data_IF_673243995979
#
_entry.id   IF_673243995979
#
_cell.length_a   1.000
_cell.length_b   1.000
_cell.length_c   1.000
_cell.angle_alpha   90.00
_cell.angle_beta   90.00
_cell.angle_gamma   90.00
#
_symmetry.space_group_name_H-M   'P 1'
#
loop_
_entity.id
_entity.type
_entity.pdbx_description
1 polymer ?
#
# COMPACT_ATOMS: atom_id res chain seq x y z
N UNK A 1 10.35 27.70 -1.42
CA UNK A 1 9.83 27.52 -2.13
C UNK A 1 11.00 26.12 -3.17
N UNK A 2 10.90 24.87 -2.73
CA UNK A 2 12.19 24.19 -3.42
C UNK A 2 11.66 24.03 -4.63
N UNK A 3 12.79 24.79 -5.81
CA UNK A 3 13.00 25.09 -6.94
C UNK A 3 12.96 23.56 -8.08
N UNK A 4 13.59 22.57 -6.99
CA UNK A 4 13.64 21.34 -7.56
C UNK A 4 13.03 20.37 -7.25
N UNK A 5 11.84 19.65 -7.50
CA UNK A 5 11.62 18.79 -7.26
C UNK A 5 11.83 17.27 -7.67
N UNK A 6 12.75 16.72 -6.95
CA UNK A 6 13.23 15.11 -7.81
C UNK A 6 11.87 14.51 -7.86
N UNK A 7 11.63 14.16 -9.28
CA UNK A 7 10.30 13.27 -9.35
C UNK A 7 10.98 12.08 -9.98
N UNK A 8 11.94 11.82 -10.26
CA UNK A 8 12.58 10.77 -10.66
C UNK A 8 12.78 10.17 -11.80
N UNK A 9 12.74 9.59 -13.05
CA UNK A 9 13.40 8.91 -13.99
C UNK A 9 12.45 9.10 -15.33
N UNK A 10 12.49 10.07 -16.10
CA UNK A 10 11.89 10.81 -17.03
C UNK A 10 11.84 9.38 -18.10
N UNK A 11 9.94 8.80 -18.65
CA UNK A 11 9.83 8.04 -19.59
C UNK A 11 10.61 8.57 -20.90
N UNK A 12 10.79 7.67 -21.73
CA UNK A 12 11.35 8.08 -23.21
C UNK A 12 11.20 6.96 -23.87
N UNK A 13 11.52 7.23 -25.34
CA UNK A 13 11.60 6.59 -26.26
C UNK A 13 12.04 4.97 -26.50
N UNK A 14 13.19 5.42 -26.28
CA UNK A 14 14.19 4.20 -26.09
C UNK A 14 14.19 3.04 -25.29
N UNK A 15 12.89 3.47 -24.12
CA UNK A 15 13.42 2.48 -22.99
C UNK A 15 12.05 1.08 -23.60
N UNK A 16 11.75 1.44 -24.97
CA UNK A 16 11.09 0.15 -25.70
C UNK A 16 11.94 -0.66 -25.89
N UNK A 17 13.28 -0.10 -25.90
CA UNK A 17 14.00 -1.19 -26.17
C UNK A 17 15.10 -1.69 -25.26
N UNK A 18 15.00 -1.17 -23.97
CA UNK A 18 15.98 -1.33 -23.07
C UNK A 18 16.14 -2.61 -22.55
N UNK A 19 15.56 -3.93 -22.99
CA UNK A 19 16.07 -5.02 -23.15
C UNK A 19 16.66 -5.70 -23.77
N UNK A 20 16.79 -4.88 -24.79
CA UNK A 20 17.69 -5.67 -25.44
C UNK A 20 19.11 -4.52 -25.57
N UNK A 21 19.01 -2.99 -25.44
CA UNK A 21 19.98 -2.22 -24.61
C UNK A 21 20.71 -3.37 -24.00
N UNK A 22 20.29 -3.14 -22.89
CA UNK A 22 20.95 -4.11 -21.61
C UNK A 22 21.45 -5.27 -21.71
N UNK A 23 20.44 -6.20 -22.87
CA UNK A 23 20.90 -7.46 -22.92
C UNK A 23 22.67 -7.53 -24.32
N UNK A 24 22.70 -6.38 -24.91
CA UNK A 24 23.86 -6.00 -26.20
C UNK A 24 24.93 -5.55 -25.22
N UNK A 25 24.55 -4.76 -24.06
CA UNK A 25 25.77 -4.15 -22.91
C UNK A 25 26.49 -5.07 -22.14
N UNK A 26 25.65 -6.09 -21.99
CA UNK A 26 25.88 -6.99 -21.00
C UNK A 26 26.82 -8.04 -21.69
N UNK A 27 26.53 -8.42 -23.15
CA UNK A 27 26.86 -9.26 -23.97
C UNK A 27 28.65 -8.83 -24.41
N UNK A 28 28.55 -7.93 -24.57
CA UNK A 28 29.64 -6.80 -25.21
C UNK A 28 30.92 -6.97 -24.83
N UNK A 29 31.41 -7.31 -23.82
CA UNK A 29 32.59 -7.86 -23.46
C UNK A 29 33.40 -9.15 -23.63
N UNK A 30 32.10 -9.37 -23.88
CA UNK A 30 31.99 -11.09 -24.53
C UNK A 30 32.77 -11.27 -25.92
N UNK A 31 32.11 -10.15 -26.85
CA UNK A 31 31.87 -9.81 -28.32
C UNK A 31 33.42 -9.52 -28.50
N UNK A 32 33.95 -8.27 -27.74
CA UNK A 32 35.50 -7.75 -27.75
C UNK A 32 36.02 -8.94 -27.64
N UNK A 33 35.92 -9.67 -26.51
CA UNK A 33 37.02 -11.15 -26.02
C UNK A 33 37.18 -11.86 -27.32
N UNK A 34 35.83 -12.12 -28.20
CA UNK A 34 36.23 -12.23 -29.57
C UNK A 34 36.94 -12.33 -30.89
N UNK A 35 36.23 -11.12 -30.65
CA UNK A 35 37.46 -10.26 -31.49
C UNK A 35 38.68 -10.31 -31.19
N UNK A 36 39.27 -9.92 -30.27
CA UNK A 36 40.59 -9.60 -29.86
C UNK A 36 41.17 -11.21 -30.29
N UNK A 37 40.71 -12.27 -29.85
CA UNK A 37 40.75 -13.39 -29.70
C UNK A 37 41.02 -13.90 -31.55
N UNK A 38 39.98 -13.63 -32.36
CA UNK A 38 40.39 -13.71 -33.58
C UNK A 38 41.29 -13.10 -34.41
N UNK A 39 41.71 -11.57 -33.67
CA UNK A 39 42.63 -11.04 -34.12
C UNK A 39 43.94 -11.25 -34.07
N UNK A 40 43.95 -12.24 -32.89
CA UNK A 40 45.74 -12.88 -32.73
C UNK A 40 45.91 -14.21 -33.14
N UNK A 41 44.85 -14.72 -33.26
CA UNK A 41 44.73 -16.86 -33.89
C UNK A 41 44.80 -16.07 -35.56
N UNK A 42 44.33 -14.63 -36.09
CA UNK A 42 44.27 -14.82 -37.23
C UNK A 42 44.83 -15.72 -38.51
N UNK A 43 46.03 -15.63 -38.42
CA UNK A 43 46.82 -16.85 -39.07
C UNK A 43 46.72 -18.18 -39.02
N UNK A 44 46.13 -18.79 -37.81
CA UNK A 44 46.30 -20.09 -37.62
C UNK A 44 44.57 -20.53 -38.05
N UNK A 45 43.77 -19.00 -38.01
CA UNK A 45 42.44 -19.58 -38.78
C UNK A 45 42.83 -19.71 -40.12
N UNK A 46 42.97 -18.83 -40.99
CA UNK A 46 43.08 -19.19 -42.46
C UNK A 46 44.08 -20.40 -42.76
N UNK A 47 45.01 -20.93 -41.92
CA UNK A 47 45.31 -22.28 -42.20
C UNK A 47 44.74 -23.87 -41.73
N UNK A 48 43.44 -23.72 -40.50
CA UNK A 48 43.08 -24.86 -40.05
C UNK A 48 41.58 -24.12 -39.66
N UNK A 49 40.53 -23.60 -40.32
CA UNK A 49 39.65 -22.97 -40.05
C UNK A 49 38.41 -23.52 -39.19
N UNK A 50 38.40 -24.73 -39.15
CA UNK A 50 37.12 -25.89 -38.87
C UNK A 50 37.15 -25.54 -36.73
N UNK A 51 38.85 -25.87 -36.79
CA UNK A 51 38.21 -25.82 -35.09
C UNK A 51 38.50 -24.70 -34.36
N UNK A 52 39.01 -23.80 -34.70
CA UNK A 52 39.23 -21.94 -34.74
C UNK A 52 37.29 -21.83 -34.82
N UNK A 53 36.48 -22.28 -35.67
CA UNK A 53 35.33 -22.13 -35.91
C UNK A 53 34.45 -22.54 -34.80
N UNK A 54 34.56 -23.94 -34.77
CA UNK A 54 33.95 -23.99 -33.17
C UNK A 54 34.49 -23.52 -31.90
N UNK A 55 35.65 -23.14 -31.35
CA UNK A 55 36.09 -22.60 -30.33
C UNK A 55 35.49 -21.39 -30.50
N UNK A 56 35.36 -20.33 -31.05
CA UNK A 56 34.66 -19.48 -31.54
C UNK A 56 33.07 -19.23 -31.37
N UNK A 57 32.77 -20.21 -32.29
CA UNK A 57 30.88 -20.31 -31.78
C UNK A 57 30.80 -20.82 -29.79
N UNK A 58 31.42 -21.78 -29.28
CA UNK A 58 31.50 -21.92 -27.75
C UNK A 58 31.88 -20.60 -27.27
N UNK A 59 32.86 -19.88 -27.56
CA UNK A 59 33.23 -18.93 -26.51
C UNK A 59 32.09 -17.54 -26.96
N UNK A 60 31.45 -17.79 -27.81
CA UNK A 60 30.21 -16.52 -27.92
C UNK A 60 28.98 -17.23 -27.48
N UNK A 61 28.01 -19.02 -28.09
CA UNK A 61 27.23 -18.79 -27.49
C UNK A 61 27.12 -19.27 -26.39
N UNK A 62 27.79 -19.57 -26.02
CA UNK A 62 27.70 -20.46 -24.32
C UNK A 62 27.82 -19.27 -23.20
N UNK A 63 28.79 -18.44 -23.23
CA UNK A 63 28.27 -16.81 -22.12
C UNK A 63 26.64 -16.27 -22.78
N UNK A 64 26.63 -16.40 -24.15
CA UNK A 64 25.02 -15.74 -24.42
C UNK A 64 23.78 -16.14 -24.08
N UNK A 65 24.09 -17.73 -23.92
CA UNK A 65 22.82 -18.34 -23.22
C UNK A 65 22.99 -18.20 -21.52
N UNK A 66 24.27 -17.99 -20.92
CA UNK A 66 24.26 -17.94 -19.61
C UNK A 66 23.98 -16.63 -19.47
N UNK A 67 24.25 -15.51 -20.29
CA UNK A 67 23.92 -14.28 -19.90
C UNK A 67 21.96 -14.42 -20.39
N UNK A 68 20.87 -15.16 -21.22
CA UNK A 68 20.04 -15.05 -20.94
C UNK A 68 19.34 -15.36 -19.64
N UNK A 69 19.81 -16.54 -18.89
CA UNK A 69 19.42 -16.56 -18.21
C UNK A 69 19.91 -15.59 -16.42
N UNK A 70 21.08 -14.94 -16.51
CA UNK A 70 21.34 -13.74 -16.01
C UNK A 70 20.39 -13.06 -15.90
N UNK A 71 20.57 -12.07 -17.42
CA UNK A 71 19.72 -11.41 -17.73
C UNK A 71 18.28 -11.41 -17.09
N UNK A 72 17.36 -12.39 -17.33
CA UNK A 72 16.43 -12.40 -16.32
C UNK A 72 16.49 -12.33 -15.31
N UNK A 73 17.11 -13.26 -14.16
CA UNK A 73 17.12 -12.97 -13.16
C UNK A 73 17.80 -11.33 -12.71
N UNK A 74 18.28 -10.66 -13.14
CA UNK A 74 18.90 -9.22 -13.03
C UNK A 74 17.13 -8.76 -13.07
N UNK A 75 16.51 -8.44 -14.09
CA UNK A 75 15.13 -8.03 -13.74
C UNK A 75 14.31 -8.04 -12.60
N UNK A 76 14.17 -9.32 -12.34
CA UNK A 76 13.45 -10.28 -11.19
C UNK A 76 14.29 -9.69 -9.79
N UNK A 77 15.64 -9.61 -9.66
CA UNK A 77 16.28 -8.98 -8.00
C UNK A 77 16.50 -7.89 -8.05
N UNK A 78 16.59 -7.32 -8.83
CA UNK A 78 17.88 -5.83 -8.56
C UNK A 78 16.43 -4.74 -8.73
N UNK A 79 16.43 -3.61 -8.48
CA UNK A 79 15.67 -2.54 -8.37
C UNK A 79 16.34 -1.84 -9.28
N UNK A 80 16.88 -1.68 -9.48
CA UNK A 80 17.87 -1.10 -11.10
C UNK A 80 16.98 -1.40 -12.06
N UNK A 81 17.09 -2.79 -12.22
CA UNK A 81 16.23 -3.19 -13.49
C UNK A 81 15.22 -3.49 -13.30
N UNK A 82 14.48 -3.99 -12.34
CA UNK A 82 12.93 -3.39 -12.50
C UNK A 82 12.60 -2.11 -12.30
N UNK A 83 13.17 -0.74 -12.13
CA UNK A 83 13.18 0.26 -12.81
C UNK A 83 13.02 0.39 -14.10
N UNK A 84 13.75 0.31 -14.55
CA UNK A 84 14.23 -0.11 -16.10
C UNK A 84 13.04 -0.60 -17.02
N UNK A 85 12.43 -1.99 -16.57
CA UNK A 85 11.35 -2.66 -16.77
C UNK A 85 10.09 -1.48 -16.57
N UNK A 86 9.74 -1.04 -15.40
CA UNK A 86 8.57 0.08 -15.43
C UNK A 86 8.64 1.53 -16.31
N UNK A 87 9.90 1.69 -16.86
CA UNK A 87 10.28 2.84 -17.73
C UNK A 87 10.20 1.99 -19.16
N UNK A 88 9.89 1.02 -19.43
CA UNK A 88 9.97 0.38 -20.96
C UNK A 88 7.95 0.11 -20.74
N UNK A 89 7.49 -0.39 -19.90
CA UNK A 89 6.26 -0.66 -19.62
C UNK A 89 5.36 0.53 -19.67
N UNK A 90 5.75 1.88 -19.56
CA UNK A 90 5.60 2.59 -19.31
C UNK A 90 5.70 3.60 -20.87
N UNK A 91 6.81 3.06 -21.45
CA UNK A 91 7.28 3.69 -22.67
C UNK A 91 5.97 3.33 -23.86
N UNK A 92 5.86 1.64 -23.64
CA UNK A 92 4.32 0.70 -24.31
C UNK A 92 3.70 1.55 -24.41
N UNK A 93 2.97 1.98 -23.02
CA UNK A 93 1.74 2.14 -22.88
C UNK A 93 1.40 3.62 -23.60
N UNK A 94 2.40 4.30 -23.39
CA UNK A 94 2.40 5.88 -24.12
C UNK A 94 2.27 6.08 -25.08
N UNK A 95 2.98 4.84 -26.10
CA UNK A 95 3.32 4.37 -27.76
C UNK A 95 1.75 3.92 -28.05
N UNK A 96 1.47 3.10 -27.32
CA UNK A 96 0.41 2.10 -27.91
C UNK A 96 -0.70 2.87 -27.65
N UNK A 97 -0.97 3.65 -26.66
CA UNK A 97 -2.29 4.36 -26.44
C UNK A 97 -2.24 5.52 -27.21
N UNK A 98 -1.29 6.11 -28.05
CA UNK A 98 -1.34 7.11 -29.01
C UNK A 98 -0.86 8.33 -27.90
N UNK A 99 -0.27 8.51 -26.86
CA UNK A 99 -0.35 9.11 -25.80
C UNK A 99 0.97 9.99 -26.43
N UNK A 100 1.53 10.40 -27.19
CA UNK A 100 2.66 11.26 -27.81
C UNK A 100 2.02 12.18 -29.14
N UNK A 101 3.50 13.32 -29.49
CA UNK A 101 3.07 14.28 -30.42
C UNK A 101 3.95 13.67 -31.23
N UNK A 102 3.43 13.76 -32.72
CA UNK A 102 4.49 13.23 -33.91
C UNK A 102 4.90 14.47 -34.51
N UNK A 103 5.72 14.81 -35.16
CA UNK A 103 6.02 16.08 -35.91
C UNK A 103 6.54 15.57 -37.20
N UNK A 104 6.13 15.71 -38.09
CA UNK A 104 6.74 15.16 -39.44
C UNK A 104 7.45 16.06 -39.94
N UNK A 105 9.04 15.80 -40.04
CA UNK A 105 10.54 16.29 -40.34
C UNK A 105 10.59 15.81 -41.29
N UNK A 106 10.77 16.29 -42.54
CA UNK A 106 11.94 16.21 -44.29
C UNK A 106 13.33 15.80 -43.50
N UNK A 107 13.96 14.79 -43.92
CA UNK A 107 15.31 14.71 -43.51
C UNK A 107 15.59 13.82 -45.20
N UNK A 108 16.44 14.09 -45.78
CA UNK A 108 16.84 13.61 -47.37
C UNK A 108 16.03 13.00 -47.88
N UNK A 109 15.28 13.92 -48.80
CA UNK A 109 13.82 13.63 -49.10
C UNK A 109 12.79 12.48 -48.73
N UNK A 110 12.86 11.82 -47.58
CA UNK A 110 12.37 11.39 -46.76
C UNK A 110 11.38 11.67 -45.32
N UNK A 111 10.15 11.91 -45.70
CA UNK A 111 9.33 11.81 -44.50
C UNK A 111 9.54 11.43 -43.00
N UNK A 112 10.12 11.88 -42.01
CA UNK A 112 10.45 10.99 -40.90
C UNK A 112 9.28 11.52 -39.97
N UNK A 113 8.55 10.91 -39.03
CA UNK A 113 7.83 11.09 -37.88
C UNK A 113 8.60 10.97 -36.73
N UNK A 114 8.70 12.50 -36.68
CA UNK A 114 9.29 12.33 -34.63
C UNK A 114 8.55 12.23 -33.91
N UNK A 115 8.03 11.43 -33.26
CA UNK A 115 7.87 10.97 -31.88
C UNK A 115 7.96 11.72 -30.80
N UNK A 116 7.23 12.40 -30.16
CA UNK A 116 7.82 13.35 -28.40
C UNK A 116 7.10 12.75 -27.52
N UNK A 117 7.26 11.89 -26.41
CA UNK A 117 6.40 11.48 -25.35
C UNK A 117 6.31 12.99 -24.36
N UNK A 118 5.26 12.65 -23.60
CA UNK A 118 5.09 13.48 -22.68
C UNK A 118 5.92 13.43 -21.32
N UNK A 119 6.18 14.76 -20.72
CA UNK A 119 6.72 14.50 -19.11
C UNK A 119 6.10 13.30 -18.56
N UNK A 120 6.54 12.19 -18.49
CA UNK A 120 6.24 11.27 -17.23
C UNK A 120 7.14 10.96 -16.54
N UNK A 121 7.45 10.47 -15.21
CA UNK A 121 8.34 10.76 -14.49
C UNK A 121 7.80 9.19 -13.37
N UNK A 122 8.90 8.20 -13.29
CA UNK A 122 8.52 7.16 -12.31
C UNK A 122 10.17 7.04 -10.77
N UNK A 123 9.24 6.87 -10.11
CA UNK A 123 10.37 6.84 -9.13
C UNK A 123 9.76 5.49 -7.77
N UNK A 124 10.67 4.15 -7.82
CA UNK A 124 10.23 3.11 -7.99
C UNK A 124 11.33 2.83 -7.08
N UNK A 125 10.53 2.08 -5.67
CA UNK A 125 11.13 1.14 -4.37
C UNK A 125 11.08 -0.37 -4.89
N UNK A 126 11.86 -0.89 -3.61
CA UNK A 126 10.88 -2.27 -3.60
C UNK A 126 9.75 -2.79 -3.79
N UNK A 127 8.84 -1.13 -2.90
CA UNK A 127 7.49 -1.95 -2.57
C UNK A 127 6.33 -0.45 -2.74
N UNK A 128 7.14 0.46 -3.65
CA UNK A 128 6.44 1.65 -3.91
C UNK A 128 6.78 1.91 -5.10
N UNK A 129 5.69 2.46 -6.06
CA UNK A 129 5.67 2.95 -7.49
C UNK A 129 4.81 4.22 -7.46
N UNK A 130 5.85 5.37 -7.58
CA UNK A 130 5.26 6.85 -8.09
C UNK A 130 5.47 6.77 -9.38
N UNK A 131 4.15 6.87 -9.95
CA UNK A 131 4.20 7.61 -11.64
C UNK A 131 3.93 9.70 -11.61
N UNK A 132 4.00 9.55 -12.31
CA UNK A 132 4.36 11.74 -12.23
C UNK A 132 3.89 12.05 -13.67
N UNK A 133 2.23 12.36 -14.14
CA UNK A 133 1.97 12.83 -15.51
C UNK A 133 1.60 14.37 -15.47
N UNK A 134 2.35 14.82 -16.97
CA UNK A 134 2.58 16.13 -16.63
C UNK A 134 0.79 16.40 -17.46
N UNK A 135 0.30 17.86 -16.59
CA UNK A 135 -0.66 18.23 -16.71
C UNK A 135 -0.57 19.79 -16.94
N UNK A 136 -0.12 20.20 -18.25
CA UNK A 136 -0.45 22.02 -18.80
C UNK A 136 -1.17 22.21 -20.12
N UNK A 137 -2.45 21.12 -19.35
CA UNK A 137 -3.48 21.70 -20.59
C UNK A 137 -3.06 21.04 -22.07
N UNK A 138 -2.43 19.51 -21.89
CA UNK A 138 -2.13 19.16 -22.68
C UNK A 138 -3.42 17.80 -23.48
N UNK A 139 -3.51 17.57 -24.50
CA UNK A 139 -4.72 16.82 -25.26
C UNK A 139 -4.84 15.44 -24.38
N UNK A 140 -3.69 14.95 -23.85
CA UNK A 140 -4.03 13.75 -22.93
C UNK A 140 -4.46 14.00 -21.36
N UNK A 141 -4.47 15.29 -20.86
CA UNK A 141 -4.93 15.77 -19.61
C UNK A 141 -6.35 15.27 -18.77
N UNK A 142 -7.28 15.29 -19.41
CA UNK A 142 -8.60 14.47 -18.84
C UNK A 142 -7.89 12.64 -18.73
N UNK A 143 -7.66 12.03 -19.82
CA UNK A 143 -7.21 10.59 -19.53
C UNK A 143 -5.93 10.62 -18.46
N UNK A 144 -4.94 11.63 -18.51
CA UNK A 144 -3.82 11.35 -17.31
C UNK A 144 -4.77 11.11 -15.97
N UNK A 145 -5.99 12.27 -15.92
CA UNK A 145 -6.52 12.60 -14.69
C UNK A 145 -6.74 10.79 -14.57
N UNK A 146 -7.51 10.03 -15.25
CA UNK A 146 -8.35 9.15 -14.72
C UNK A 146 -7.64 8.14 -15.23
N UNK A 147 -6.14 7.62 -14.96
CA UNK A 147 -5.60 6.61 -15.22
C UNK A 147 -5.02 5.54 -13.99
N UNK A 148 -5.99 5.85 -12.88
CA UNK A 148 -5.22 5.10 -11.48
C UNK A 148 -5.82 3.32 -12.02
N UNK A 149 -6.94 2.83 -12.33
CA UNK A 149 -7.32 1.51 -12.57
C UNK A 149 -6.43 0.98 -13.98
N UNK A 150 -6.22 1.87 -14.56
CA UNK A 150 -5.13 0.81 -15.49
C UNK A 150 -4.10 0.80 -15.00
N UNK A 151 -2.84 1.83 -14.29
CA UNK A 151 -1.95 2.09 -13.90
C UNK A 151 -1.69 0.61 -12.82
N UNK A 152 -3.00 -0.04 -11.97
CA UNK A 152 -3.47 -0.48 -10.76
C UNK A 152 -3.45 -2.03 -11.84
N UNK A 153 -3.88 -2.22 -12.75
CA UNK A 153 -3.64 -3.80 -13.33
C UNK A 153 -2.04 -3.96 -13.96
N UNK A 154 -1.78 -2.42 -14.72
CA UNK A 154 -0.58 -2.70 -15.64
C UNK A 154 0.35 -3.17 -15.12
N UNK A 155 0.65 -2.53 -13.24
CA UNK A 155 1.86 -2.96 -12.73
C UNK A 155 1.56 -4.21 -11.18
N UNK A 156 0.37 -4.29 -11.28
CA UNK A 156 -0.52 -5.69 -10.46
C UNK A 156 -0.08 -4.79 -9.25
N UNK A 157 0.15 -3.77 -8.84
CA UNK A 157 0.21 -2.83 -7.64
C UNK A 157 -1.39 -3.06 -7.11
N UNK A 158 -1.75 -1.95 -5.54
CA UNK A 158 -2.95 -1.39 -5.06
C UNK A 158 -2.27 -0.05 -5.45
N UNK A 159 -3.42 0.76 -5.85
CA UNK A 159 -3.57 1.68 -5.92
C UNK A 159 -3.73 2.77 -4.16
N UNK A 160 -2.94 3.67 -4.08
CA UNK A 160 -2.78 4.26 -2.72
C UNK A 160 -3.83 5.40 -2.82
N UNK A 161 -2.95 6.91 -3.72
CA UNK A 161 -3.42 7.56 -3.45
C UNK A 161 -2.91 8.47 -4.68
N UNK A 162 -3.98 9.21 -5.17
CA UNK A 162 -4.05 10.89 -6.08
C UNK A 162 -3.82 11.81 -5.78
N UNK A 163 -2.54 12.40 -6.05
CA UNK A 163 -2.32 13.73 -5.48
C UNK A 163 -1.97 14.50 -6.53
N UNK A 164 -2.38 16.13 -6.61
CA UNK A 164 -2.16 17.00 -7.55
C UNK A 164 -0.73 17.70 -7.02
N UNK A 165 0.22 17.40 -7.68
CA UNK A 165 1.54 18.34 -7.40
C UNK A 165 1.96 19.46 -8.51
N UNK A 166 1.42 20.80 -8.18
CA UNK A 166 1.53 21.89 -9.25
C UNK A 166 1.14 21.89 -11.00
N UNK A 167 1.83 21.62 -11.63
CA UNK A 167 1.70 20.86 -12.71
C UNK A 167 1.80 19.24 -13.09
N UNK A 168 1.55 18.47 -12.51
CA UNK A 168 1.82 16.86 -12.57
C UNK A 168 0.92 16.44 -11.42
N UNK A 169 0.16 15.47 -11.64
CA UNK A 169 -0.52 14.61 -11.46
C UNK A 169 0.13 13.10 -10.82
N UNK A 170 -0.07 13.05 -9.47
CA UNK A 170 1.08 11.80 -8.67
C UNK A 170 0.40 10.64 -8.39
N UNK A 171 0.55 9.20 -9.01
CA UNK A 171 -0.51 8.13 -8.87
C UNK A 171 0.88 7.43 -7.74
N UNK A 172 0.39 6.99 -6.56
CA UNK A 172 1.04 6.33 -5.67
C UNK A 172 0.06 5.05 -5.95
N UNK A 173 1.60 3.81 -5.98
CA UNK A 173 1.09 3.00 -6.13
C UNK A 173 2.05 1.91 -5.45
N UNK A 174 1.23 0.89 -4.50
CA UNK A 174 1.95 0.04 -3.80
C UNK A 174 2.42 -1.54 -4.89
N UNK A 175 3.61 -2.22 -4.78
CA UNK A 175 3.69 -2.98 -5.85
C UNK A 175 4.49 -4.67 -4.36
N UNK A 176 4.53 -5.52 -5.39
CA UNK A 176 4.93 -6.86 -4.81
C UNK A 176 4.74 -7.31 -3.00
N UNK A 177 3.40 -7.00 -2.85
CA UNK A 177 2.00 -6.99 -1.90
C UNK A 177 2.76 -8.80 -0.81
N UNK A 178 3.21 -9.87 -1.11
CA UNK A 178 3.42 -10.81 -0.68
C UNK A 178 4.63 -10.44 -0.14
N UNK A 179 5.72 -10.38 -0.67
CA UNK A 179 7.00 -9.02 0.12
C UNK A 179 7.04 -8.58 1.12
N UNK A 180 6.02 -7.42 1.39
CA UNK A 180 5.44 -6.55 2.14
C UNK A 180 5.06 -6.57 3.11
N UNK A 181 4.64 -8.18 3.29
CA UNK A 181 4.10 -8.68 4.63
C UNK A 181 5.45 -8.97 5.60
N UNK A 182 5.21 -8.73 6.57
CA UNK A 182 5.90 -8.57 7.75
C UNK A 182 5.72 -9.59 9.12
N UNK A 183 6.33 -10.08 9.79
CA UNK A 183 6.50 -10.89 10.73
C UNK A 183 5.63 -10.48 12.22
N UNK A 184 4.76 -10.96 12.54
CA UNK A 184 4.48 -9.93 14.36
C UNK A 184 5.54 -9.73 15.15
N UNK A 185 6.28 -9.87 14.89
CA UNK A 185 7.67 -9.00 15.66
C UNK A 185 7.81 -8.03 15.58
N UNK A 186 8.07 -7.69 13.65
CA UNK A 186 8.40 -6.46 12.88
C UNK A 186 6.97 -5.63 13.32
N UNK A 187 6.06 -5.66 13.76
CA UNK A 187 4.65 -4.64 14.11
C UNK A 187 5.20 -4.23 15.08
N UNK A 188 5.64 -2.96 14.78
CA UNK A 188 6.05 -1.70 15.41
C UNK A 188 5.55 -0.40 15.26
N UNK A 189 5.56 0.38 16.79
CA UNK A 189 5.36 2.08 16.41
C UNK A 189 5.96 2.86 16.30
N UNK A 190 6.39 3.76 15.61
CA UNK A 190 7.21 4.75 15.15
C UNK A 190 6.46 6.21 15.05
N UNK A 191 6.68 6.76 16.68
CA UNK A 191 5.45 8.22 16.22
C UNK A 191 3.64 8.59 16.06
N UNK A 192 3.22 7.27 17.01
CA UNK A 192 2.05 7.04 16.97
C UNK A 192 1.44 6.42 15.24
N UNK A 193 2.27 5.97 14.34
CA UNK A 193 2.16 4.73 13.76
C UNK A 193 2.64 3.45 13.28
N UNK A 194 1.94 2.80 13.71
CA UNK A 194 1.83 1.35 13.48
C UNK A 194 1.77 0.83 11.96
N UNK A 195 3.49 -0.28 12.07
CA UNK A 195 3.79 -0.37 10.75
C UNK A 195 2.86 -1.92 10.73
N UNK A 196 1.99 -1.84 9.63
CA UNK A 196 1.36 -3.21 9.67
C UNK A 196 2.15 -4.31 8.50
N UNK A 197 2.70 -3.76 7.20
CA UNK A 197 3.28 -3.82 6.66
C UNK A 197 4.55 -3.17 5.92
N UNK A 198 5.34 -3.73 5.00
CA UNK A 198 6.54 -2.79 4.63
C UNK A 198 6.58 -1.66 4.17
N UNK A 199 5.32 -1.40 3.69
CA UNK A 199 4.88 0.15 3.21
C UNK A 199 3.70 0.19 3.43
N UNK A 200 2.68 -0.50 4.49
CA UNK A 200 1.54 0.07 5.08
C UNK A 200 1.57 0.53 6.55
N UNK A 201 1.09 1.19 6.67
CA UNK A 201 1.28 2.63 8.21
C UNK A 201 -0.60 2.73 8.34
N UNK A 202 -0.66 2.22 10.00
CA UNK A 202 -1.98 3.22 10.81
C UNK A 202 -1.36 3.89 11.60
N UNK A 203 -1.74 5.59 11.15
CA UNK A 203 -1.31 6.21 12.21
C UNK A 203 -2.64 6.63 12.69
N UNK A 204 -2.57 6.36 14.29
CA UNK A 204 -4.02 6.36 15.00
C UNK A 204 -4.42 7.52 15.37
N UNK A 205 -3.56 8.70 15.20
CA UNK A 205 -3.41 10.18 15.70
C UNK A 205 -4.79 10.80 14.18
N UNK A 206 -3.56 10.72 13.05
CA UNK A 206 -4.11 10.77 11.87
C UNK A 206 -5.63 10.68 11.13
N UNK A 207 -5.43 9.06 11.15
CA UNK A 207 -6.48 8.36 10.84
C UNK A 207 -7.27 7.65 12.49
N UNK A 208 -7.74 8.18 13.00
CA UNK A 208 -9.07 7.83 14.29
C UNK A 208 -9.58 6.66 14.02
N UNK A 209 -9.50 5.54 14.64
CA UNK A 209 -9.79 4.24 14.68
C UNK A 209 -10.06 3.86 13.75
N UNK A 210 -10.18 2.42 13.62
CA UNK A 210 -9.82 0.93 12.65
C UNK A 210 -10.93 0.32 12.68
N UNK A 211 -11.02 0.02 10.60
CA UNK A 211 -12.46 -1.29 10.34
C UNK A 211 -11.39 -2.16 10.05
N UNK A 212 -11.30 -3.34 10.34
CA UNK A 212 -10.86 -4.34 9.82
C UNK A 212 -12.15 -5.41 9.31
N UNK A 213 -12.46 -5.43 8.37
CA UNK A 213 -13.03 -6.51 7.77
C UNK A 213 -12.36 -8.05 7.17
N UNK A 214 -13.07 -8.97 6.90
CA UNK A 214 -12.47 -10.59 5.54
C UNK A 214 -13.01 -11.26 6.55
N UNK A 215 -13.21 -12.15 5.61
CA UNK A 215 -13.99 -13.66 5.46
C UNK A 215 -13.46 -14.72 6.60
N UNK A 216 -14.55 -15.58 7.73
CA UNK A 216 -14.09 -16.62 7.95
C UNK A 216 -12.48 -17.69 7.61
N UNK A 217 -11.10 -17.29 8.03
CA UNK A 217 -9.85 -18.19 7.68
C UNK A 217 -9.21 -16.95 7.20
N UNK A 218 -9.71 -15.66 6.71
CA UNK A 218 -8.52 -14.72 6.00
C UNK A 218 -7.67 -14.50 6.93
N UNK A 219 -7.25 -14.49 8.54
CA UNK A 219 -6.58 -14.23 8.78
C UNK A 219 -6.64 -12.73 9.56
N UNK A 220 -7.54 -13.00 9.82
CA UNK A 220 -8.46 -11.67 10.92
C UNK A 220 -8.26 -11.20 12.24
N UNK A 221 -7.86 -12.91 12.96
CA UNK A 221 -7.74 -12.73 14.15
C UNK A 221 -5.93 -12.40 14.06
N UNK A 222 -5.15 -13.51 13.15
CA UNK A 222 -3.58 -12.94 13.18
C UNK A 222 -3.37 -11.93 13.21
N UNK A 223 -3.92 -11.16 12.14
CA UNK A 223 -3.94 -9.12 12.10
C UNK A 223 -4.38 -8.42 13.54
N UNK A 224 -5.67 -9.14 13.96
CA UNK A 224 -5.85 -7.82 15.00
C UNK A 224 -5.19 -8.50 16.48
N UNK A 225 -4.75 -9.77 16.58
CA UNK A 225 -3.17 -9.62 17.40
C UNK A 225 -2.18 -9.45 17.27
N UNK A 226 -1.42 -9.32 16.33
CA UNK A 226 -0.44 -8.35 15.53
C UNK A 226 -0.97 -6.85 16.04
N UNK A 227 -1.57 -6.22 15.70
CA UNK A 227 -2.31 -5.12 16.56
C UNK A 227 -2.31 -4.73 17.79
N UNK A 228 -3.00 -6.02 18.49
CA UNK A 228 -2.93 -5.88 20.04
C UNK A 228 -1.90 -5.90 20.76
N UNK A 229 -0.43 -6.48 20.08
CA UNK A 229 0.95 -6.86 20.40
C UNK A 229 1.18 -6.07 20.39
N UNK A 230 1.45 -5.06 19.57
CA UNK A 230 2.22 -3.80 19.39
C UNK A 230 1.28 -2.39 20.22
N UNK A 231 0.55 -2.22 20.10
CA UNK A 231 -0.29 -1.61 20.77
C UNK A 231 -0.25 -1.17 22.50
N UNK A 232 0.18 -2.77 22.89
CA UNK A 232 -0.31 -3.21 24.52
C UNK A 232 1.05 -2.33 24.82
N UNK A 233 2.15 -2.28 24.33
CA UNK A 233 3.28 -1.37 24.81
C UNK A 233 3.03 0.07 24.53
N UNK A 234 2.34 0.83 24.47
CA UNK A 234 2.21 1.94 24.16
C UNK A 234 1.26 2.87 24.93
N UNK A 235 0.35 1.69 24.93
CA UNK A 235 -1.36 2.44 25.68
C UNK A 235 -2.10 1.08 26.59
N UNK A 236 -3.25 1.23 26.82
CA UNK A 236 -4.03 0.91 27.46
C UNK A 236 -5.31 0.14 26.50
N UNK A 237 -5.46 -0.87 26.46
CA UNK A 237 -6.09 -1.87 25.63
C UNK A 237 -7.43 -2.54 26.44
N UNK A 238 -8.63 -2.32 25.70
CA UNK A 238 -10.00 -3.02 26.28
C UNK A 238 -10.39 -3.71 25.37
N UNK A 239 -10.41 -5.20 25.55
CA UNK A 239 -10.63 -6.89 24.59
C UNK A 239 -11.82 -6.53 24.79
N UNK A 240 -13.01 -6.70 23.53
CA UNK A 240 -14.30 -7.09 23.60
C UNK A 240 -14.55 -8.19 22.88
N UNK A 241 -14.67 -9.21 23.00
CA UNK A 241 -14.87 -10.55 22.31
C UNK A 241 -16.48 -11.46 22.70
N UNK A 242 -17.33 -10.89 21.96
CA UNK A 242 -18.86 -10.99 22.13
C UNK A 242 -19.05 -12.78 21.70
N UNK A 243 -17.84 -13.55 21.32
CA UNK A 243 -17.80 -14.63 20.40
C UNK A 243 -17.07 -16.08 22.07
N UNK A 244 -16.33 -14.95 22.84
CA UNK A 244 -16.18 -15.30 23.46
C UNK A 244 -14.76 -16.51 23.13
N UNK A 245 -14.08 -16.10 21.77
CA UNK A 245 -13.33 -17.33 21.18
C UNK A 245 -11.77 -16.41 21.43
N UNK A 246 -11.41 -16.59 20.17
CA UNK A 246 -9.60 -15.92 20.12
C UNK A 246 -9.60 -15.19 21.00
N UNK A 247 -9.90 -13.98 21.63
CA UNK A 247 -9.11 -13.26 22.34
C UNK A 247 -9.89 -13.49 24.26
N UNK A 248 -10.64 -14.30 24.11
CA UNK A 248 -11.22 -14.70 25.38
C UNK A 248 -9.36 -15.15 26.35
N UNK A 249 -8.16 -15.73 25.18
CA UNK A 249 -7.37 -16.54 26.03
C UNK A 249 -6.61 -15.36 26.18
N UNK A 250 -6.46 -13.84 26.11
CA UNK A 250 -5.92 -12.80 26.77
C UNK A 250 -6.42 -12.33 28.19
N UNK A 251 -7.27 -13.16 28.73
CA UNK A 251 -7.65 -13.10 29.96
C UNK A 251 -6.34 -13.16 31.31
N UNK A 252 -5.52 -14.45 30.59
CA UNK A 252 -4.86 -14.80 31.51
C UNK A 252 -3.44 -14.22 31.40
N UNK A 253 -3.33 -13.48 30.41
CA UNK A 253 -1.86 -11.93 30.37
C UNK A 253 -2.02 -11.17 30.81
N UNK A 254 -0.98 -10.96 32.43
CA UNK A 254 -1.46 -9.87 33.31
C UNK A 254 -2.06 -8.46 32.46
N UNK A 255 -1.25 -8.04 31.29
CA UNK A 255 -1.55 -6.65 31.00
C UNK A 255 -3.12 -6.80 30.43
N UNK A 256 -3.49 -7.64 30.40
CA UNK A 256 -5.19 -7.65 29.67
C UNK A 256 -6.28 -8.10 31.25
N UNK A 257 -5.23 -8.53 32.50
CA UNK A 257 -6.43 -9.16 33.39
C UNK A 257 -7.44 -8.05 33.81
N UNK A 258 -9.01 -8.54 33.60
CA UNK A 258 -9.70 -7.33 33.95
C UNK A 258 -10.63 -6.45 32.92
N UNK A 259 -9.84 -6.90 32.02
CA UNK A 259 -9.82 -6.11 30.09
C UNK A 259 -10.67 -6.56 29.54
N UNK A 260 -10.68 -7.89 29.41
CA UNK A 260 -11.68 -8.80 28.73
C UNK A 260 -12.73 -9.36 28.87
N UNK A 261 -13.97 -8.34 27.58
CA UNK A 261 -15.03 -8.72 28.35
C UNK A 261 -16.39 -9.69 26.77
N UNK A 262 -16.77 -10.53 27.14
CA UNK A 262 -17.42 -11.52 26.93
C UNK A 262 -18.40 -11.45 26.75
N UNK A 263 -19.54 -11.41 27.87
CA UNK A 263 -21.03 -11.15 28.06
C UNK A 263 -21.70 -9.68 27.35
N UNK A 264 -22.59 -9.41 27.21
CA UNK A 264 -23.20 -8.47 26.03
C UNK A 264 -23.05 -7.18 27.37
N UNK A 265 -23.45 -7.57 28.72
CA UNK A 265 -23.54 -6.45 29.51
C UNK A 265 -22.19 -5.70 30.19
N UNK A 266 -21.01 -6.95 30.00
CA UNK A 266 -19.73 -6.25 30.38
C UNK A 266 -19.25 -5.53 28.92
N UNK A 267 -19.68 -6.06 27.52
CA UNK A 267 -19.04 -5.32 26.55
C UNK A 267 -19.77 -3.64 27.05
N UNK A 268 -21.10 -3.89 27.14
CA UNK A 268 -21.72 -2.81 27.31
C UNK A 268 -21.29 -1.64 28.54
N UNK A 269 -20.78 -2.10 29.38
CA UNK A 269 -20.56 -1.41 30.70
C UNK A 269 -19.12 -0.47 30.36
N UNK A 270 -18.22 -1.83 29.37
CA UNK A 270 -16.70 -1.60 29.01
C UNK A 270 -17.18 -0.20 28.24
N UNK A 271 -17.98 -0.09 26.95
CA UNK A 271 -18.21 0.99 26.36
C UNK A 271 -18.74 2.47 27.08
N UNK A 272 -19.34 2.18 28.15
CA UNK A 272 -19.65 3.30 29.03
C UNK A 272 -18.61 4.04 29.71
N UNK A 273 -17.93 2.75 30.29
CA UNK A 273 -16.67 2.93 31.46
C UNK A 273 -15.33 3.84 30.12
N UNK A 274 -15.97 3.90 29.77
CA UNK A 274 -14.66 4.40 28.21
C UNK A 274 -15.02 5.99 27.95
N UNK A 275 -16.42 5.91 27.90
CA UNK A 275 -16.87 7.31 27.50
C UNK A 275 -16.63 8.03 28.83
N UNK A 276 -17.03 7.78 30.22
CA UNK A 276 -16.59 8.18 31.06
C UNK A 276 -15.37 8.45 31.23
N UNK A 277 -14.46 7.70 30.80
CA UNK A 277 -12.73 8.10 30.72
C UNK A 277 -12.31 9.54 30.02
N UNK A 278 -13.29 9.43 28.31
CA UNK A 278 -13.10 10.19 27.70
C UNK A 278 -13.48 11.58 27.96
N UNK A 279 -14.52 11.70 28.23
CA UNK A 279 -14.89 12.76 29.54
C UNK A 279 -14.12 13.28 30.43
N UNK A 280 -14.01 12.45 31.10
CA UNK A 280 -12.76 12.41 32.20
C UNK A 280 -11.10 13.16 32.12
N UNK A 281 -11.08 12.86 30.58
CA UNK A 281 -9.24 13.58 30.07
C UNK A 281 -9.92 14.71 29.64
N UNK A 282 -10.94 14.88 28.78
CA UNK A 282 -11.40 16.31 28.36
C UNK A 282 -11.52 17.43 29.60
N UNK A 283 -12.36 17.23 30.64
CA UNK A 283 -11.86 17.89 31.98
C UNK A 283 -10.57 18.12 32.38
N UNK A 284 -10.17 17.48 32.18
CA UNK A 284 -8.02 17.25 32.77
C UNK A 284 -7.80 18.19 32.06
N UNK A 285 -7.87 17.80 30.25
CA UNK A 285 -7.17 18.56 29.08
C UNK A 285 -7.17 20.11 29.60
N UNK A 286 -9.00 20.68 29.86
CA UNK A 286 -9.51 21.53 29.67
C UNK A 286 -8.47 22.22 31.01
N UNK A 287 -8.59 21.57 32.00
CA UNK A 287 -8.03 22.23 33.34
C UNK A 287 -6.42 22.34 33.59
N UNK A 288 -5.71 21.84 32.31
CA UNK A 288 -4.65 21.74 32.52
C UNK A 288 -3.90 23.40 32.29
N UNK A 289 -3.15 23.47 33.11
CA UNK A 289 -2.39 24.92 33.39
C UNK A 289 -1.65 25.37 32.01
N UNK A 290 -0.90 24.64 31.41
CA UNK A 290 -0.38 25.11 29.55
C UNK A 290 -1.85 24.63 28.69
N UNK A 291 -2.65 25.06 28.92
CA UNK A 291 -4.05 24.48 28.33
C UNK A 291 -4.31 25.31 26.86
N UNK A 292 -4.10 24.47 25.57
CA UNK A 292 -3.76 25.17 24.27
C UNK A 292 -4.91 24.90 23.33
N UNK A 293 -5.94 25.77 22.77
CA UNK A 293 -6.36 25.38 21.91
C UNK A 293 -5.88 24.17 20.31
N UNK A 294 -6.85 23.13 20.05
CA UNK A 294 -6.03 22.19 19.49
C UNK A 294 -4.96 21.07 19.67
N UNK A 295 -4.65 21.12 21.24
CA UNK A 295 -3.65 20.47 21.55
C UNK A 295 -4.61 19.02 21.72
N UNK A 296 -4.33 17.93 21.95
CA UNK A 296 -4.73 16.76 22.34
C UNK A 296 -4.10 16.08 23.55
N UNK A 297 -4.44 14.62 23.67
CA UNK A 297 -3.91 14.37 25.12
C UNK A 297 -2.10 13.58 24.99
N UNK A 298 -2.15 13.47 23.62
CA UNK A 298 -0.39 13.09 23.23
C UNK A 298 0.55 14.68 24.20
N UNK A 299 0.08 16.35 24.06
CA UNK A 299 0.87 17.00 24.17
C UNK A 299 0.86 17.32 25.73
N UNK A 300 -0.32 16.47 26.08
CA UNK A 300 -0.51 16.66 27.78
C UNK A 300 0.31 14.83 28.41
N UNK A 301 0.60 14.28 27.67
CA UNK A 301 1.60 13.07 28.12
C UNK A 301 0.58 11.93 28.33
N UNK A 302 -0.54 12.07 28.05
CA UNK A 302 -1.64 10.94 28.60
C UNK A 302 -1.15 9.82 27.55
N UNK A 303 -1.57 8.69 27.83
CA UNK A 303 -0.91 7.26 27.40
C UNK A 303 -2.43 7.35 26.14
N UNK A 304 -2.34 6.62 25.00
CA UNK A 304 -3.54 6.36 24.33
C UNK A 304 -4.52 5.09 24.73
N UNK A 305 -5.51 5.12 24.50
CA UNK A 305 -6.58 4.18 25.15
C UNK A 305 -7.30 3.30 23.87
N UNK A 306 -7.32 1.96 23.39
CA UNK A 306 -7.58 1.46 22.76
C UNK A 306 -8.63 0.20 23.39
N UNK A 307 -10.11 0.83 22.57
CA UNK A 307 -11.33 -0.24 22.62
C UNK A 307 -11.58 -1.25 21.28
N UNK A 308 -11.29 -2.48 21.23
CA UNK A 308 -10.48 -3.54 20.48
C UNK A 308 -11.85 -4.24 20.48
N UNK A 309 -13.11 -4.29 19.44
CA UNK A 309 -14.36 -5.20 19.35
C UNK A 309 -13.83 -6.32 18.58
N UNK A 310 -13.68 -7.37 18.46
CA UNK A 310 -13.93 -8.43 17.48
C UNK A 310 -15.42 -8.72 17.50
N UNK A 311 -16.09 -9.11 16.00
CA UNK A 311 -17.46 -9.38 15.79
C UNK A 311 -18.30 -8.53 16.25
N UNK A 312 -18.32 -6.85 15.83
CA UNK A 312 -19.05 -6.28 15.95
C UNK A 312 -20.43 -6.81 15.71
N UNK A 313 -20.69 -6.90 14.67
CA UNK A 313 -21.87 -7.80 14.33
C UNK A 313 -22.52 -9.16 15.29
N UNK A 314 -21.56 -9.91 16.00
CA UNK A 314 -22.31 -10.82 16.38
C UNK A 314 -22.94 -9.97 18.17
N UNK A 315 -22.09 -8.90 18.75
CA UNK A 315 -22.83 -7.93 19.83
C UNK A 315 -24.42 -7.57 19.62
N UNK A 316 -24.23 -6.52 18.09
CA UNK A 316 -25.66 -6.26 17.66
C UNK A 316 -26.67 -7.56 17.50
N UNK A 317 -26.42 -8.57 16.68
CA UNK A 317 -27.28 -10.09 16.73
C UNK A 317 -27.81 -10.33 18.37
N UNK A 318 -27.32 -10.05 19.51
CA UNK A 318 -26.94 -10.53 20.95
C UNK A 318 -28.16 -9.80 21.64
N UNK A 319 -28.05 -8.44 20.81
CA UNK A 319 -29.33 -7.15 21.61
C UNK A 319 -30.16 -6.66 20.48
N UNK A 320 -30.45 -7.29 19.58
CA UNK A 320 -31.32 -7.34 18.41
C UNK A 320 -33.14 -7.03 19.16
N UNK A 321 -33.05 -7.85 20.11
CA UNK A 321 -34.34 -7.83 20.37
C UNK A 321 -34.74 -6.56 21.62
N UNK A 322 -33.33 -5.94 22.04
CA UNK A 322 -33.80 -4.73 23.33
C UNK A 322 -32.91 -3.66 22.76
N UNK A 323 -34.37 -2.75 22.16
CA UNK A 323 -34.38 -1.35 21.24
C UNK A 323 -33.97 -0.92 22.80
N UNK A 324 -33.57 -0.52 23.51
CA UNK A 324 -32.95 0.31 24.90
C UNK A 324 -31.83 0.24 24.84
N UNK A 325 -31.25 -1.35 24.67
CA UNK A 325 -29.73 -1.40 25.15
C UNK A 325 -29.24 -0.65 23.30
N UNK A 326 -29.96 -1.38 22.45
CA UNK A 326 -29.45 -0.80 20.72
C UNK A 326 -29.01 0.52 21.05
N UNK A 327 -29.67 1.02 21.61
CA UNK A 327 -30.20 2.86 21.72
C UNK A 327 -28.74 3.35 22.09
N UNK A 328 -28.12 2.75 23.72
CA UNK A 328 -27.49 3.08 24.28
C UNK A 328 -25.96 2.90 23.88
N UNK A 329 -26.02 1.42 23.13
CA UNK A 329 -24.69 1.05 22.65
C UNK A 329 -24.18 2.26 21.41
N UNK A 330 -25.42 2.21 20.80
CA UNK A 330 -25.25 3.16 19.50
C UNK A 330 -24.56 4.62 19.82
N UNK A 331 -25.09 5.49 21.18
CA UNK A 331 -25.04 6.52 21.52
C UNK A 331 -23.78 6.63 22.45
N UNK A 332 -23.44 5.66 22.87
CA UNK A 332 -22.09 5.04 23.45
C UNK A 332 -20.85 4.97 22.28
N UNK A 333 -21.06 4.24 21.75
CA UNK A 333 -20.51 4.40 20.41
C UNK A 333 -20.16 5.74 19.34
N UNK A 334 -21.09 5.95 19.37
CA UNK A 334 -21.28 7.68 18.25
C UNK A 334 -20.47 8.62 19.25
N UNK A 335 -20.39 8.37 20.70
CA UNK A 335 -19.56 9.61 21.56
C UNK A 335 -18.21 9.56 21.14
N UNK A 336 -17.96 7.84 21.35
CA UNK A 336 -16.61 7.58 21.45
C UNK A 336 -15.61 7.74 20.16
N UNK A 337 -16.74 7.48 18.90
CA UNK A 337 -15.80 7.70 17.44
C UNK A 337 -15.93 8.95 17.04
N UNK A 338 -16.92 10.01 17.39
CA UNK A 338 -16.99 11.92 16.85
C UNK A 338 -15.94 11.94 17.63
N UNK A 339 -15.82 12.09 19.37
CA UNK A 339 -15.04 12.69 20.30
C UNK A 339 -14.12 11.95 20.37
N UNK A 340 -13.60 10.73 20.02
CA UNK A 340 -12.19 10.46 20.84
C UNK A 340 -11.01 10.66 20.53
N UNK A 341 -10.72 11.12 19.49
CA UNK A 341 -9.56 11.48 19.26
C UNK A 341 -8.39 12.54 19.69
N UNK A 342 -9.76 13.71 20.29
CA UNK A 342 -8.70 14.57 21.18
C UNK A 342 -8.32 14.04 22.47
N UNK A 343 -9.31 13.18 22.97
CA UNK A 343 -9.12 12.33 24.23
C UNK A 343 -7.99 11.26 24.41
N UNK A 344 -7.51 10.73 23.02
CA UNK A 344 -6.95 9.45 23.47
C UNK A 344 -7.20 8.54 23.12
N UNK A 345 -8.61 8.02 22.50
CA UNK A 345 -9.78 6.68 23.03
C UNK A 345 -9.89 6.89 21.33
N UNK A 346 -9.28 5.51 21.33
CA UNK A 346 -9.53 4.45 19.44
C UNK A 346 -10.24 3.31 19.63
N UNK A 347 -11.24 3.59 18.44
CA UNK A 347 -11.52 1.85 18.46
C UNK A 347 -11.46 1.47 17.40
N UNK A 348 -11.22 0.07 17.70
CA UNK A 348 -10.68 -0.74 16.25
C UNK A 348 -11.97 -1.85 16.41
N UNK A 349 -12.70 -1.92 15.14
CA UNK A 349 -13.26 -3.20 15.01
C UNK A 349 -13.02 -3.89 14.07
N UNK A 350 -13.47 -4.94 14.60
CA UNK A 350 -13.68 -6.55 13.23
C UNK A 350 -14.50 -6.86 13.05
N UNK A 351 -15.11 -7.22 12.10
CA UNK A 351 -16.21 -7.66 11.12
C UNK A 351 -16.15 -8.55 10.24
N UNK A 352 -16.42 -9.83 10.25
CA UNK A 352 -17.05 -10.43 8.65
C UNK A 352 -17.16 -9.90 7.35
N UNK A 353 -18.53 -8.99 7.77
CA UNK A 353 -18.70 -8.42 6.58
C UNK A 353 -19.56 -6.86 7.35
N UNK A 354 -18.66 -6.07 7.05
CA UNK A 354 -18.80 -4.56 7.36
C UNK A 354 -20.22 -3.89 6.85
N UNK A 355 -21.57 -4.26 6.80
CA UNK A 355 -22.62 -4.50 6.89
C UNK A 355 -23.39 -3.29 7.27
N UNK A 356 -24.27 -2.22 6.61
CA UNK A 356 -24.69 -0.59 6.91
C UNK A 356 -26.11 -1.13 8.46
N UNK A 357 -26.38 -2.18 8.45
CA UNK A 357 -27.26 -2.87 9.26
C UNK A 357 -26.68 -2.91 10.71
N UNK A 358 -25.03 -2.93 10.90
CA UNK A 358 -24.42 -3.43 11.92
C UNK A 358 -23.95 -1.53 12.31
N UNK A 359 -23.43 -1.30 11.15
CA UNK A 359 -22.79 -0.07 11.24
C UNK A 359 -23.06 1.27 10.54
N UNK A 360 -24.11 2.26 11.44
CA UNK A 360 -24.57 3.42 10.34
C UNK A 360 -23.57 3.88 9.25
N UNK A 361 -24.09 4.40 8.40
CA UNK A 361 -22.92 4.86 7.34
C UNK A 361 -22.43 5.97 7.82
N UNK A 362 -22.73 6.70 8.61
CA UNK A 362 -22.29 8.53 9.24
C UNK A 362 -20.92 7.94 10.09
N UNK A 363 -21.13 7.07 10.77
CA UNK A 363 -20.11 6.73 11.92
C UNK A 363 -19.28 5.60 11.21
N UNK A 364 -19.33 4.49 10.58
CA UNK A 364 -18.60 4.20 9.33
C UNK A 364 -17.53 5.17 8.76
N UNK A 365 -17.88 6.08 8.36
CA UNK A 365 -17.37 7.50 7.34
C UNK A 365 -16.02 7.51 8.48
N UNK A 366 -15.89 7.96 9.87
CA UNK A 366 -15.22 8.26 10.72
C UNK A 366 -13.98 7.39 10.99
N UNK A 367 -14.35 5.69 10.49
CA UNK A 367 -13.30 4.68 10.06
C UNK A 367 -12.25 5.14 9.21
N UNK A 368 -11.43 6.23 9.34
CA UNK A 368 -10.77 6.60 7.53
C UNK A 368 -9.91 5.94 7.44
N UNK A 369 -9.11 4.62 8.37
CA UNK A 369 -8.43 3.69 7.88
C UNK A 369 -9.25 2.71 7.82
N UNK A 370 -9.29 1.43 6.79
CA UNK A 370 -9.81 0.04 6.46
C UNK A 370 -9.24 -0.81 5.87
N UNK A 371 -9.22 -1.63 6.99
CA UNK A 371 -8.25 -3.08 6.11
C UNK A 371 -8.95 -4.38 5.59
N UNK A 372 -8.95 -4.30 5.11
CA UNK A 372 -9.77 -6.13 4.09
C UNK A 372 -9.00 -7.32 4.44
N UNK A 373 -8.94 -8.42 5.29
CA UNK A 373 -8.00 -9.46 4.95
C UNK A 373 -8.62 -10.68 4.25
N UNK A 374 -7.74 -11.61 3.90
CA UNK A 374 -8.24 -12.73 3.14
C UNK A 374 -9.41 -11.85 1.76
N UNK A 375 -10.51 -13.04 1.51
CA UNK A 375 -11.17 -12.83 0.22
C UNK A 375 -12.55 -12.07 0.99
N UNK A 376 -13.04 -11.19 0.43
CA UNK A 376 -14.14 -10.15 0.41
C UNK A 376 -15.26 -10.65 -0.89
N UNK A 377 -16.63 -10.82 -0.69
CA UNK A 377 -17.45 -10.58 -2.05
C UNK A 377 -17.33 -9.19 -2.32
N UNK A 378 -17.47 -9.36 -3.31
CA UNK A 378 -17.74 -7.61 -3.84
C UNK A 378 -18.86 -6.87 -3.08
N UNK A 379 -19.76 -7.42 -3.14
CA UNK A 379 -20.55 -6.51 -1.99
C UNK A 379 -20.16 -5.99 -0.61
N UNK A 380 -19.13 -6.67 -0.06
CA UNK A 380 -18.72 -6.61 1.32
C UNK A 380 -17.49 -5.47 1.03
N UNK A 381 -16.53 -5.70 -0.05
CA UNK A 381 -15.85 -4.60 -0.57
C UNK A 381 -16.41 -3.06 -0.51
N UNK A 382 -17.76 -2.85 -1.72
CA UNK A 382 -17.95 -1.95 -1.77
C UNK A 382 -18.49 -1.31 -0.09
N UNK A 383 -19.20 -2.31 0.75
CA UNK A 383 -19.34 -2.03 2.18
C UNK A 383 -18.65 -1.49 2.99
N UNK A 384 -17.13 -2.00 2.60
CA UNK A 384 -16.09 -1.74 2.99
C UNK A 384 -15.43 -0.44 3.07
N UNK A 385 -14.99 0.11 1.39
CA UNK A 385 -14.16 0.74 1.25
C UNK A 385 -15.51 2.18 0.55
N UNK A 386 -16.80 1.81 0.16
CA UNK A 386 -17.62 2.98 -0.15
C UNK A 386 -17.69 3.02 -1.90
N UNK A 387 -18.18 3.50 -2.40
CA UNK A 387 -18.95 3.34 -3.77
C UNK A 387 -17.39 3.83 -5.02
N UNK A 388 -16.70 4.79 -3.94
CA UNK A 388 -15.24 5.44 -4.45
C UNK A 388 -14.26 4.11 -5.43
N UNK A 389 -14.11 3.28 -4.45
CA UNK A 389 -13.83 1.92 -4.78
C UNK A 389 -14.61 0.47 -5.54
N UNK A 390 -15.70 1.21 -5.80
CA UNK A 390 -16.40 -0.19 -6.41
C UNK A 390 -16.02 -0.47 -8.00
N UNK A 391 -15.36 -0.18 -8.51
CA UNK A 391 -14.68 -0.01 -9.90
C UNK A 391 -13.20 -0.95 -9.74
N UNK A 392 -12.88 -0.95 -8.18
CA UNK A 392 -11.18 -1.22 -7.86
C UNK A 392 -11.55 -2.90 -8.16
N UNK A 393 -10.76 -3.60 -8.50
CA UNK A 393 -10.33 -4.71 -8.41
C UNK A 393 -9.45 -5.31 -7.59
N UNK A 394 -10.01 -5.69 -6.51
CA UNK A 394 -9.26 -6.27 -5.10
C UNK A 394 -8.48 -7.39 -5.39
N UNK A 395 -7.04 -7.34 -5.32
CA UNK A 395 -6.64 -8.64 -5.59
C UNK A 395 -6.44 -9.50 -4.13
N UNK A 396 -5.92 -10.68 -4.58
CA UNK A 396 -5.86 -11.48 -3.10
C UNK A 396 -4.44 -12.39 -3.22
#
# INVERSE_FOLDING_TARGET
MRLFTYRGWRVRKYYQKIKVITYSIMLLPFLLANAYYTYISYQEILKTPLPYLIKLSITLLFPAFILLGLHHLCYQKFLFFKRLNTLRILANFLIENRYYLSKTVKRDGKAIEKITLPKVFVKQTNYHLLISFILEGNKFQDRFINLGSTLEVMFNGDFKNKTFDERFIQYDISINRINSRIDISDVTIDNHSLKLMADVFWDYIAEPHLLIGGGTGGGKTVVLMSIVWALAKVGFIDLCDPKNADLAGLKDVPVFHGRVFSTKEEIIQCLKDNVTFMENRYQAIQNHPNYKIGKSFSDYGMKPKFIVIDEWAALMAKIDSDYRLQAQVTEYLTQLVLEGRQSGVFIIFAMQRPDGEYIKTALRDNFMKRLSVGHLEDTGYTMMFGDANRNKEFKN
#
